data_IF_889026039104
#
_entry.id   IF_889026039104
#
_cell.length_a   1.000
_cell.length_b   1.000
_cell.length_c   1.000
_cell.angle_alpha   90.00
_cell.angle_beta   90.00
_cell.angle_gamma   90.00
#
_symmetry.space_group_name_H-M   'P 1'
#
loop_
_entity.id
_entity.type
_entity.pdbx_description
1 polymer ?
#
# COMPACT_ATOMS: atom_id res chain seq x y z
N UNK A 1 2.57 15.52 -13.08
CA UNK A 1 3.07 14.17 -13.34
C UNK A 1 1.20 13.43 -13.35
N UNK A 2 0.59 13.75 -12.07
CA UNK A 2 -0.94 13.60 -11.70
C UNK A 2 -1.90 14.09 -12.80
N UNK A 3 -1.59 15.58 -13.32
CA UNK A 3 -2.32 15.55 -13.83
C UNK A 3 -2.72 15.40 -15.59
N UNK A 4 -1.31 15.02 -15.80
CA UNK A 4 -1.54 14.01 -17.08
C UNK A 4 -2.16 13.18 -17.71
N UNK A 5 -1.82 12.06 -15.98
CA UNK A 5 -2.57 10.75 -15.43
C UNK A 5 -3.52 10.83 -15.71
N UNK A 6 -3.82 11.92 -15.02
CA UNK A 6 -5.69 12.34 -14.99
C UNK A 6 -6.64 12.16 -16.64
N UNK A 7 -5.83 13.23 -17.19
CA UNK A 7 -5.86 13.38 -18.74
C UNK A 7 -6.43 11.65 -19.77
N UNK A 8 -4.89 11.14 -19.48
CA UNK A 8 -4.45 9.73 -20.24
C UNK A 8 -5.91 8.80 -19.85
N UNK A 9 -5.84 8.76 -18.11
CA UNK A 9 -7.26 7.73 -18.08
C UNK A 9 -9.00 8.53 -18.61
N UNK A 10 -8.79 9.59 -18.35
CA UNK A 10 -10.02 9.78 -19.08
C UNK A 10 -10.35 9.93 -20.99
N UNK A 11 -9.01 10.19 -21.12
CA UNK A 11 -8.96 9.90 -22.73
C UNK A 11 -9.03 8.22 -23.29
N UNK A 12 -8.64 7.03 -22.44
CA UNK A 12 -8.28 6.25 -22.19
C UNK A 12 -9.86 5.76 -22.42
N UNK A 13 -10.59 6.03 -21.60
CA UNK A 13 -12.16 5.97 -21.01
C UNK A 13 -11.84 4.19 -19.80
N UNK A 14 -11.00 5.24 -19.01
CA UNK A 14 -10.78 4.08 -18.18
C UNK A 14 -12.30 3.54 -17.11
N UNK A 15 -12.94 3.18 -16.31
CA UNK A 15 -13.95 2.85 -15.82
C UNK A 15 -13.88 3.07 -14.31
N UNK A 16 -12.52 2.50 -14.21
CA UNK A 16 -12.24 2.24 -12.56
C UNK A 16 -10.82 2.83 -12.27
N UNK A 17 -10.29 3.90 -11.02
CA UNK A 17 -9.30 4.01 -10.51
C UNK A 17 -9.14 4.09 -9.30
N UNK A 18 -8.22 3.30 -8.85
CA UNK A 18 -7.50 3.93 -7.55
C UNK A 18 -6.48 4.76 -7.42
N UNK A 19 -7.40 5.67 -6.63
CA UNK A 19 -6.20 7.06 -6.25
C UNK A 19 -5.31 6.66 -4.89
N UNK A 20 -3.96 7.10 -4.44
CA UNK A 20 -3.55 7.30 -3.33
C UNK A 20 -2.97 8.44 -3.11
N UNK A 21 -2.45 9.32 -1.52
CA UNK A 21 -1.94 10.34 -1.24
C UNK A 21 -2.70 12.01 -2.03
N UNK A 22 -2.41 12.39 -0.73
CA UNK A 22 -3.25 13.75 -1.03
C UNK A 22 -4.62 13.94 -0.86
N UNK A 23 -5.58 14.91 -1.73
CA UNK A 23 -6.76 14.99 -0.93
C UNK A 23 -7.53 14.87 -2.43
N UNK A 24 -8.69 13.92 -2.57
CA UNK A 24 -9.10 13.84 -3.71
C UNK A 24 -9.89 14.96 -4.22
N UNK A 25 -10.78 15.46 -3.24
CA UNK A 25 -11.05 16.51 -3.51
C UNK A 25 -10.76 17.48 -5.06
N UNK A 26 -9.51 17.44 -4.76
CA UNK A 26 -8.78 18.71 -6.35
C UNK A 26 -9.04 17.61 -7.33
N UNK A 27 -9.80 16.20 -7.85
CA UNK A 27 -9.34 15.97 -8.94
C UNK A 27 -11.00 15.39 -9.37
N UNK A 28 -11.46 14.73 -7.89
CA UNK A 28 -12.53 13.93 -8.12
C UNK A 28 -14.00 14.16 -9.16
N UNK A 29 -14.18 15.42 -9.30
CA UNK A 29 -14.99 15.84 -10.52
C UNK A 29 -15.03 15.61 -11.65
N UNK A 30 -13.54 15.99 -12.21
CA UNK A 30 -13.25 15.43 -13.72
C UNK A 30 -13.20 13.77 -14.01
N UNK A 31 -12.83 12.83 -13.32
CA UNK A 31 -13.14 11.73 -12.59
C UNK A 31 -14.58 11.30 -13.06
N UNK A 32 -15.33 11.78 -11.95
CA UNK A 32 -17.20 11.33 -12.45
C UNK A 32 -17.72 11.93 -13.31
N UNK A 33 -17.53 13.28 -14.05
CA UNK A 33 -18.17 13.87 -15.57
C UNK A 33 -17.65 13.01 -16.56
N UNK A 34 -15.95 12.02 -16.00
CA UNK A 34 -15.99 11.00 -17.16
C UNK A 34 -16.62 9.55 -16.96
N UNK A 35 -17.61 9.86 -16.23
CA UNK A 35 -18.34 8.13 -15.33
C UNK A 35 -17.30 7.28 -14.91
N UNK A 36 -15.79 7.86 -14.32
CA UNK A 36 -14.98 6.75 -13.64
C UNK A 36 -15.24 6.71 -12.66
N UNK A 37 -15.04 5.30 -11.86
CA UNK A 37 -15.45 5.13 -10.68
C UNK A 37 -14.00 5.11 -9.80
N UNK A 38 -14.29 6.02 -8.47
CA UNK A 38 -13.01 6.21 -7.66
C UNK A 38 -13.04 5.82 -6.35
N UNK A 39 -12.00 4.64 -6.63
CA UNK A 39 -11.86 4.37 -4.85
C UNK A 39 -10.18 4.96 -4.35
N UNK A 40 -10.26 5.64 -3.29
CA UNK A 40 -9.13 6.42 -2.48
C UNK A 40 -8.52 5.57 -1.19
N UNK A 41 -7.35 5.50 -1.69
CA UNK A 41 -6.12 4.29 -0.67
C UNK A 41 -6.48 5.36 0.91
N UNK A 42 -6.72 5.44 2.02
CA UNK A 42 -6.61 5.54 3.05
C UNK A 42 -6.24 5.12 3.98
N UNK A 43 -5.55 5.75 4.91
CA UNK A 43 -4.63 4.67 6.29
C UNK A 43 -4.59 5.57 7.42
N UNK A 44 -6.37 5.91 7.51
CA UNK A 44 -6.73 6.98 8.53
C UNK A 44 -8.30 7.24 8.51
N UNK A 45 -8.84 6.78 9.98
CA UNK A 45 -10.82 7.51 9.92
C UNK A 45 -10.32 8.72 9.11
N UNK A 46 -9.72 9.42 9.53
CA UNK A 46 -9.98 11.06 9.58
C UNK A 46 -9.73 11.89 7.27
N UNK A 47 -8.72 10.71 7.37
CA UNK A 47 -8.56 10.53 6.10
C UNK A 47 -9.76 9.43 5.25
N UNK A 48 -10.29 8.85 5.52
CA UNK A 48 -11.48 8.12 5.58
C UNK A 48 -12.88 9.01 4.97
N UNK A 49 -12.96 9.71 5.74
CA UNK A 49 -13.57 11.11 6.17
C UNK A 49 -14.31 11.76 5.22
N UNK A 50 -12.39 12.38 5.02
CA UNK A 50 -12.14 13.50 4.01
C UNK A 50 -12.28 12.83 2.62
N UNK A 51 -12.31 11.70 2.20
CA UNK A 51 -12.19 10.78 0.76
C UNK A 51 -13.87 10.73 0.58
N UNK A 52 -14.84 10.20 1.57
CA UNK A 52 -16.08 10.48 1.61
C UNK A 52 -17.10 11.79 1.49
N UNK A 53 -16.32 12.57 2.08
CA UNK A 53 -17.01 13.87 1.65
C UNK A 53 -16.72 14.40 0.31
N UNK A 54 -15.76 14.51 -0.45
CA UNK A 54 -14.92 14.50 -1.42
C UNK A 54 -15.62 13.66 -2.11
N UNK A 55 -16.64 12.46 -2.11
CA UNK A 55 -17.53 11.47 -3.10
C UNK A 55 -16.94 10.83 -3.90
N UNK A 56 -16.18 10.21 -3.28
CA UNK A 56 -15.16 8.87 -4.09
C UNK A 56 -16.12 7.75 -3.61
N UNK A 57 -16.20 6.82 -4.87
CA UNK A 57 -16.93 4.89 -5.02
C UNK A 57 -16.90 4.18 -4.34
N UNK A 58 -15.54 4.16 -3.03
CA UNK A 58 -15.22 3.14 -2.63
C UNK A 58 -14.36 3.64 -1.50
N UNK A 59 -13.40 2.46 -0.81
CA UNK A 59 -12.26 3.12 0.19
C UNK A 59 -11.18 1.97 0.31
N UNK A 60 -10.04 2.10 0.21
CA UNK A 60 -9.27 1.28 0.05
C UNK A 60 -8.42 1.23 1.26
N UNK A 61 -9.10 0.29 2.08
CA UNK A 61 -8.54 1.14 4.04
C UNK A 61 -7.15 0.20 3.93
N UNK A 62 -6.11 1.11 4.32
CA UNK A 62 -4.73 0.75 4.14
C UNK A 62 -4.05 0.48 5.78
N UNK A 63 -4.00 -0.68 6.11
CA UNK A 63 -3.53 -0.72 7.64
C UNK A 63 -1.94 -1.00 7.59
N UNK A 64 -1.41 -0.89 8.82
CA UNK A 64 -0.25 -0.58 9.14
C UNK A 64 0.71 -1.35 8.72
N UNK A 65 0.19 -2.91 9.07
CA UNK A 65 0.88 -3.96 8.13
C UNK A 65 1.05 -3.63 6.75
N UNK A 66 0.86 -3.22 6.03
CA UNK A 66 1.24 -3.22 4.28
C UNK A 66 2.42 -2.67 4.21
N UNK A 67 3.02 -3.01 3.08
CA UNK A 67 4.45 -2.15 2.62
C UNK A 67 4.00 -1.25 2.11
N UNK A 68 5.54 -0.25 1.71
CA UNK A 68 5.20 1.11 1.36
C UNK A 68 5.15 2.09 1.92
N UNK A 69 4.77 3.50 1.39
CA UNK A 69 4.01 4.64 2.38
C UNK A 69 3.34 3.65 2.88
N UNK A 70 3.30 5.11 4.80
CA UNK A 70 2.90 4.39 5.94
C UNK A 70 2.10 5.77 5.85
N UNK A 71 1.31 5.85 6.81
CA UNK A 71 1.31 6.95 8.35
C UNK A 71 1.49 6.43 9.51
N UNK A 72 2.34 7.26 9.99
CA UNK A 72 3.38 7.50 11.10
C UNK A 72 2.05 6.97 12.64
N UNK A 73 1.40 7.01 12.12
CA UNK A 73 0.14 6.43 13.40
C UNK A 73 -0.49 5.71 13.74
N UNK A 74 0.49 4.21 13.14
CA UNK A 74 0.28 2.86 12.73
C UNK A 74 -1.02 2.08 13.45
N UNK A 75 -1.95 2.91 12.27
CA UNK A 75 -3.29 1.92 12.94
C UNK A 75 -3.65 0.27 11.84
N UNK A 76 -3.86 -1.08 12.99
CA UNK A 76 -3.73 -1.83 12.32
C UNK A 76 -4.96 -1.89 11.53
N UNK A 77 -4.39 -3.21 10.38
CA UNK A 77 -6.38 -3.25 9.91
C UNK A 77 -7.40 -3.38 10.18
N UNK A 78 -7.60 -4.34 10.59
CA UNK A 78 -8.90 -4.19 11.41
C UNK A 78 -9.17 -3.63 12.64
N UNK A 79 -8.93 -2.96 12.62
CA UNK A 79 -8.83 -1.52 13.77
C UNK A 79 -9.29 -0.40 12.97
N UNK A 80 -9.29 -0.29 11.88
CA UNK A 80 -9.38 0.47 10.80
C UNK A 80 -10.33 0.47 10.31
N UNK A 81 -10.84 -0.67 9.25
CA UNK A 81 -11.65 -1.05 8.84
C UNK A 81 -12.97 -0.77 9.72
N UNK A 82 -13.05 -1.43 10.47
CA UNK A 82 -13.97 -1.27 11.65
C UNK A 82 -14.27 0.10 12.50
N UNK A 83 -13.43 0.73 12.80
CA UNK A 83 -13.52 2.42 12.62
C UNK A 83 -14.22 3.20 11.72
N UNK A 84 -13.91 2.34 10.54
CA UNK A 84 -14.53 3.31 9.19
C UNK A 84 -15.97 2.87 8.75
N UNK A 85 -15.98 1.83 9.14
CA UNK A 85 -17.42 0.96 8.80
C UNK A 85 -18.55 2.02 9.21
N UNK A 86 -18.31 2.41 10.72
CA UNK A 86 -19.19 2.77 11.13
C UNK A 86 -19.71 4.16 10.30
N UNK A 87 -19.06 4.55 10.15
CA UNK A 87 -18.87 5.97 9.27
C UNK A 87 -19.83 6.12 7.84
N UNK A 88 -19.84 4.59 7.17
CA UNK A 88 -19.92 4.60 5.67
C UNK A 88 -20.35 2.96 5.07
N UNK A 89 -21.57 3.17 4.38
CA UNK A 89 -21.84 1.96 3.61
C UNK A 89 -21.06 2.16 2.28
N UNK A 90 -20.13 2.92 1.56
CA UNK A 90 -19.44 2.63 0.63
C UNK A 90 -18.78 1.61 0.43
N UNK A 91 -18.39 0.65 -0.59
CA UNK A 91 -17.13 -0.63 -0.32
C UNK A 91 -16.36 -0.35 0.16
N UNK A 92 -15.56 -0.97 0.81
CA UNK A 92 -14.04 -0.76 1.33
C UNK A 92 -13.61 -2.17 1.30
N UNK A 93 -12.51 -2.38 0.13
CA UNK A 93 -11.22 -2.92 -0.12
C UNK A 93 -10.27 -2.61 1.45
N UNK A 94 -10.13 -3.73 1.80
CA UNK A 94 -9.22 -4.02 2.49
C UNK A 94 -7.79 -4.37 2.34
N UNK A 95 -6.75 -3.66 2.83
CA UNK A 95 -5.00 -3.73 2.31
C UNK A 95 -3.75 -3.72 3.27
N UNK A 96 -2.94 -4.69 2.98
CA UNK A 96 -2.04 -4.56 3.98
C UNK A 96 -2.45 -5.77 4.83
N UNK A 97 -1.06 -7.00 5.20
CA UNK A 97 -1.40 -7.66 5.84
C UNK A 97 -2.22 -9.19 5.46
N UNK A 98 -2.57 -8.99 4.08
CA UNK A 98 -3.44 -10.39 3.83
C UNK A 98 -2.48 -10.62 2.78
N UNK A 99 -2.60 -12.01 2.74
CA UNK A 99 -1.86 -13.10 1.96
C UNK A 99 -1.90 -14.11 1.68
N UNK A 100 -3.14 -14.79 2.47
CA UNK A 100 -4.27 -15.93 2.38
C UNK A 100 -5.65 -15.87 2.37
N UNK A 101 -6.15 -16.84 2.33
CA UNK A 101 -8.03 -17.15 2.77
C UNK A 101 -7.74 -16.45 4.30
N UNK A 102 -7.57 -16.78 5.06
CA UNK A 102 -7.20 -16.67 6.69
C UNK A 102 -7.51 -15.05 6.66
N UNK A 103 -6.35 -14.26 6.15
CA UNK A 103 -6.08 -13.03 6.13
C UNK A 103 -7.41 -12.58 5.22
N UNK A 104 -8.02 -13.20 4.10
CA UNK A 104 -9.33 -12.75 3.56
C UNK A 104 -10.30 -12.45 4.46
N UNK A 105 -10.20 -14.11 4.85
CA UNK A 105 -12.02 -13.95 5.77
C UNK A 105 -11.81 -13.09 7.08
N UNK A 106 -10.97 -12.72 7.54
CA UNK A 106 -10.60 -12.03 8.64
C UNK A 106 -11.26 -10.82 8.62
N UNK A 107 -10.66 -10.18 7.33
CA UNK A 107 -11.16 -8.69 6.14
C UNK A 107 -12.64 -8.47 6.43
N UNK A 108 -13.11 -10.07 5.76
CA UNK A 108 -14.06 -9.67 5.58
C UNK A 108 -15.12 -9.99 6.73
N UNK A 109 -14.81 -10.22 7.78
CA UNK A 109 -15.47 -10.38 9.41
C UNK A 109 -15.29 -9.43 9.70
N UNK A 110 -14.07 -8.24 9.63
CA UNK A 110 -14.16 -6.79 10.14
C UNK A 110 -15.13 -6.37 9.73
N UNK A 111 -15.64 -6.23 8.29
CA UNK A 111 -16.67 -5.25 7.15
C UNK A 111 -16.06 -4.90 6.41
N UNK A 112 -14.92 -5.48 5.73
CA UNK A 112 -14.82 -5.18 4.31
C UNK A 112 -15.26 -6.02 3.08
N UNK A 113 -15.34 -5.42 1.95
CA UNK A 113 -16.10 -6.21 0.51
C UNK A 113 -15.04 -6.65 -0.37
N UNK A 114 -14.17 -6.42 -0.35
CA UNK A 114 -12.91 -6.95 -1.04
C UNK A 114 -11.62 -6.93 -0.54
N UNK A 115 -11.00 -7.13 -0.93
CA UNK A 115 -9.22 -6.99 -0.34
C UNK A 115 -8.21 -6.71 -1.43
N UNK A 116 -7.16 -6.00 -1.41
CA UNK A 116 -5.91 -6.11 -2.24
C UNK A 116 -4.64 -6.58 -1.93
N UNK A 117 -3.93 -6.89 -2.25
CA UNK A 117 -2.49 -8.00 -1.95
C UNK A 117 -1.53 -7.41 -2.86
N UNK A 118 -0.37 -6.70 -1.86
CA UNK A 118 0.79 -6.21 -2.85
C UNK A 118 1.57 -7.56 -2.85
N UNK A 119 2.90 -7.40 -1.21
CA UNK A 119 3.60 -8.76 -1.15
C UNK A 119 3.17 -10.33 -1.57
N UNK A 120 2.09 -10.28 -1.61
CA UNK A 120 1.67 -11.80 -1.98
C UNK A 120 2.06 -11.93 -3.49
N UNK A 121 1.92 -10.87 -4.33
CA UNK A 121 1.58 -11.01 -5.91
C UNK A 121 3.36 -10.54 -6.32
N UNK A 122 3.98 -9.75 -5.41
CA UNK A 122 5.42 -9.65 -5.62
C UNK A 122 6.28 -11.34 -5.60
N UNK A 123 6.01 -11.75 -4.86
CA UNK A 123 6.38 -12.77 -4.97
C UNK A 123 5.91 -13.97 -5.57
N UNK A 124 4.76 -14.06 -6.73
CA UNK A 124 4.55 -15.27 -6.96
C UNK A 124 5.35 -14.92 -8.66
N UNK A 125 5.05 -16.34 -9.24
CA UNK A 125 6.05 -16.74 -10.08
C UNK A 125 5.97 -15.80 -11.48
N UNK A 126 4.60 -15.22 -11.84
CA UNK A 126 4.45 -14.17 -13.03
C UNK A 126 4.90 -13.03 -12.22
N UNK A 127 5.31 -12.66 -11.80
CA UNK A 127 6.06 -11.21 -10.98
C UNK A 127 7.21 -11.38 -11.71
N UNK A 128 7.49 -10.22 -12.40
CA UNK A 128 8.73 -9.98 -12.82
C UNK A 128 9.77 -9.37 -11.90
N UNK A 129 9.43 -9.63 -11.07
CA UNK A 129 10.67 -8.98 -9.84
C UNK A 129 11.48 -10.06 -9.55
N UNK A 130 13.04 -9.72 -9.45
CA UNK A 130 14.17 -11.06 -9.49
C UNK A 130 13.68 -11.56 -8.36
N UNK A 131 14.69 -12.69 -8.34
CA UNK A 131 14.63 -13.89 -7.63
C UNK A 131 15.09 -13.66 -6.34
N UNK A 132 16.13 -13.09 -6.02
CA UNK A 132 16.26 -12.00 -5.04
C UNK A 132 15.49 -11.69 -4.16
N UNK A 133 14.26 -10.75 -4.42
CA UNK A 133 13.83 -10.21 -3.67
C UNK A 133 12.30 -11.21 -3.56
N UNK A 134 12.16 -11.94 -4.41
CA UNK A 134 11.21 -12.96 -3.78
C UNK A 134 11.77 -13.82 -2.77
N UNK A 135 12.82 -14.55 -3.01
CA UNK A 135 13.69 -14.72 -1.97
C UNK A 135 13.55 -14.86 -0.52
N UNK A 136 13.71 -13.30 -0.61
CA UNK A 136 13.96 -12.24 0.60
C UNK A 136 12.70 -12.26 1.13
N UNK A 137 11.17 -12.27 0.62
CA UNK A 137 10.08 -12.49 0.86
C UNK A 137 9.64 -13.87 1.52
N UNK A 138 10.03 -14.49 1.06
CA UNK A 138 9.81 -16.46 1.07
C UNK A 138 10.56 -16.41 2.61
N UNK A 139 11.88 -16.20 2.30
CA UNK A 139 12.84 -16.76 4.15
C UNK A 139 12.18 -15.59 4.92
N UNK A 140 11.61 -14.79 4.72
CA UNK A 140 10.83 -13.57 5.80
C UNK A 140 10.35 -14.22 6.92
N UNK A 141 10.77 -13.17 8.02
CA UNK A 141 9.64 -13.70 9.45
C UNK A 141 8.48 -12.31 9.57
N UNK A 142 7.49 -12.43 10.58
CA UNK A 142 6.63 -11.22 10.59
C UNK A 142 7.63 -10.21 11.48
N UNK A 143 8.28 -10.43 11.68
CA UNK A 143 9.45 -9.47 12.20
C UNK A 143 10.34 -8.94 11.26
N UNK A 144 10.57 -9.28 10.19
CA UNK A 144 11.43 -9.03 8.75
C UNK A 144 11.19 -7.76 7.94
N UNK A 145 10.56 -6.58 8.39
CA UNK A 145 10.09 -5.49 8.24
C UNK A 145 10.84 -4.45 9.00
N UNK A 146 11.42 -3.33 8.36
CA UNK A 146 10.72 -1.71 9.86
C UNK A 146 10.05 -0.86 8.81
N UNK A 147 9.23 -0.08 9.85
CA UNK A 147 8.93 1.17 9.25
C UNK A 147 10.01 2.17 9.42
N UNK A 148 10.48 3.02 8.46
CA UNK A 148 11.49 3.64 8.75
C UNK A 148 11.00 5.28 8.13
N UNK A 149 11.97 5.88 9.16
CA UNK A 149 11.49 7.50 9.30
C UNK A 149 10.25 7.96 9.81
N UNK A 150 9.77 6.99 10.85
CA UNK A 150 8.50 7.85 11.82
C UNK A 150 8.64 9.11 11.87
N UNK A 151 9.50 9.94 12.05
CA UNK A 151 9.29 11.28 12.01
C UNK A 151 9.39 12.27 11.39
N UNK A 152 9.48 11.87 10.10
CA UNK A 152 9.62 12.30 9.03
C UNK A 152 8.86 11.79 7.71
N UNK A 153 8.91 12.51 6.41
CA UNK A 153 8.87 11.94 5.02
C UNK A 153 9.59 11.47 4.28
N UNK A 154 9.39 10.75 3.77
CA UNK A 154 8.44 9.45 3.42
C UNK A 154 8.75 8.82 4.77
N UNK A 155 7.51 8.35 5.13
CA UNK A 155 7.43 7.16 6.04
C UNK A 155 7.13 5.87 5.42
N UNK A 156 7.75 4.68 5.75
CA UNK A 156 7.73 3.71 4.80
C UNK A 156 8.03 2.19 5.39
N UNK A 157 7.28 1.05 5.09
CA UNK A 157 7.45 0.00 5.17
C UNK A 157 8.00 -0.76 4.31
N UNK A 158 9.63 -1.49 4.79
CA UNK A 158 10.32 -2.46 3.74
C UNK A 158 11.15 -3.37 4.66
N UNK A 159 11.65 -4.54 3.69
CA UNK A 159 12.28 -5.47 4.40
C UNK A 159 13.40 -5.04 5.04
N UNK A 160 14.04 -5.77 5.89
CA UNK A 160 15.22 -5.86 6.83
C UNK A 160 16.34 -6.29 5.80
N UNK A 161 17.43 -5.37 5.28
CA UNK A 161 18.63 -5.17 4.89
C UNK A 161 19.39 -4.67 5.16
N UNK A 162 21.07 -4.72 4.75
CA UNK A 162 21.85 -3.91 5.38
C UNK A 162 21.91 -2.14 5.18
N UNK A 163 20.94 -2.09 4.09
CA UNK A 163 20.90 -0.35 3.38
C UNK A 163 19.84 -0.55 4.51
N UNK A 164 18.10 -1.20 4.87
CA UNK A 164 17.20 -0.90 6.08
C UNK A 164 17.95 -0.62 6.96
N UNK A 165 18.54 -1.41 7.69
CA UNK A 165 19.08 -1.31 9.12
C UNK A 165 20.17 -0.02 9.02
N UNK A 166 20.90 0.26 8.25
CA UNK A 166 21.38 1.80 8.43
C UNK A 166 20.45 2.84 8.40
N UNK A 167 19.51 2.81 7.80
CA UNK A 167 18.62 4.09 7.64
C UNK A 167 17.72 4.00 8.97
N UNK A 168 17.39 2.99 9.29
CA UNK A 168 16.65 2.49 10.78
C UNK A 168 17.74 3.06 11.76
N UNK A 169 18.59 2.38 12.14
CA UNK A 169 19.63 3.01 13.66
C UNK A 169 19.91 4.76 13.02
N UNK A 170 20.25 5.32 11.76
CA UNK A 170 19.91 7.24 11.34
C UNK A 170 18.86 7.92 11.82
N UNK A 171 17.95 6.72 11.50
CA UNK A 171 16.74 7.33 12.30
C UNK A 171 16.10 8.46 10.94
N UNK A 172 16.88 8.79 9.47
CA UNK A 172 16.09 9.47 9.12
C UNK A 172 16.59 9.05 7.78
N UNK A 173 15.31 9.36 6.54
CA UNK A 173 15.43 9.30 4.66
C UNK A 173 14.81 9.81 4.12
N UNK A 174 15.29 10.44 3.15
CA UNK A 174 14.68 11.41 2.01
C UNK A 174 14.20 10.24 0.84
N UNK A 175 13.71 10.60 0.02
CA UNK A 175 13.05 10.48 -1.48
C UNK A 175 13.99 9.80 -2.18
N UNK A 176 15.69 10.24 -2.21
CA UNK A 176 16.56 9.95 -3.26
C UNK A 176 16.83 8.44 -2.69
N UNK A 177 16.60 7.49 -1.32
CA UNK A 177 17.14 6.08 -1.23
C UNK A 177 15.85 5.54 -1.78
N UNK A 178 15.03 6.02 -2.47
CA UNK A 178 14.30 4.78 -3.70
C UNK A 178 14.88 5.31 -5.00
N UNK A 179 16.00 5.83 -5.17
CA UNK A 179 16.34 6.16 -6.28
C UNK A 179 16.88 4.66 -7.36
N UNK A 180 17.36 4.05 -6.35
CA UNK A 180 17.58 2.46 -6.89
C UNK A 180 16.59 1.74 -7.51
N UNK A 181 15.28 1.87 -7.36
CA UNK A 181 14.44 0.75 -7.03
C UNK A 181 14.05 -0.06 -8.49
N UNK A 182 14.63 0.39 -9.55
CA UNK A 182 14.43 -0.41 -10.38
C UNK A 182 15.74 -2.17 -10.47
N UNK A 183 16.75 -1.39 -9.94
CA UNK A 183 18.34 -2.04 -9.67
C UNK A 183 17.99 -3.37 -8.58
N UNK A 184 17.00 -2.41 -7.70
CA UNK A 184 16.04 -3.20 -6.54
C UNK A 184 15.05 -4.46 -7.19
N UNK A 185 14.46 -4.10 -7.97
CA UNK A 185 13.34 -5.23 -8.26
C UNK A 185 13.54 -6.31 -9.66
N UNK A 186 14.29 -5.16 -10.59
CA UNK A 186 14.58 -6.01 -11.64
C UNK A 186 16.20 -7.05 -11.56
N UNK A 187 17.23 -5.57 -11.04
CA UNK A 187 18.36 -6.28 -11.25
C UNK A 187 18.63 -7.41 -10.08
N UNK A 188 17.84 -7.16 -8.62
CA UNK A 188 18.18 -8.07 -7.72
C UNK A 188 19.07 -7.84 -6.89
N UNK A 189 19.37 -6.53 -6.52
CA UNK A 189 20.44 -5.85 -5.63
C UNK A 189 19.55 -4.93 -4.23
N UNK A 190 19.66 -6.22 -3.77
CA UNK A 190 18.55 -5.79 -2.31
C UNK A 190 19.19 -4.54 -1.32
N UNK A 191 20.28 -3.85 -1.76
CA UNK A 191 20.58 -2.51 -0.96
C UNK A 191 20.77 -1.51 -2.13
N UNK A 192 20.16 -1.66 -3.38
CA UNK A 192 19.82 -0.34 -4.17
C UNK A 192 18.86 0.19 -3.80
N UNK A 193 17.91 0.05 -3.09
CA UNK A 193 16.70 1.15 -2.36
C UNK A 193 15.99 -0.18 -1.30
N UNK A 194 15.34 0.60 -0.50
CA UNK A 194 14.29 0.13 0.47
C UNK A 194 13.43 -0.96 -0.16
N UNK A 195 13.45 -2.17 0.16
CA UNK A 195 12.65 -3.17 -0.81
C UNK A 195 11.38 -3.02 0.07
N UNK A 196 10.37 -3.03 -0.45
CA UNK A 196 9.05 -2.49 -0.21
C UNK A 196 8.50 -3.75 0.04
N UNK A 197 7.76 -3.97 1.55
CA UNK A 197 7.32 -5.53 1.61
C UNK A 197 6.37 -4.94 2.70
N UNK A 198 4.85 -5.84 3.21
CA UNK A 198 4.23 -5.77 3.90
C UNK A 198 4.97 -6.54 5.12
N UNK A 199 4.03 -6.78 6.25
CA UNK A 199 4.42 -7.45 7.78
C UNK A 199 4.08 -8.92 7.63
N UNK A 200 3.67 -9.08 6.97
CA UNK A 200 3.41 -10.72 6.43
C UNK A 200 3.47 -11.07 5.51
N UNK A 201 5.09 -11.30 5.34
CA UNK A 201 6.10 -11.83 4.83
C UNK A 201 5.98 -13.00 5.31
N UNK A 202 6.19 -13.42 6.93
CA UNK A 202 6.34 -13.99 7.63
C UNK A 202 4.98 -15.82 7.46
N UNK A 203 4.06 -15.15 6.49
CA UNK A 203 2.77 -16.07 6.12
C UNK A 203 3.27 -16.19 4.99
N UNK A 204 4.12 -15.97 3.89
CA UNK A 204 4.06 -16.50 3.08
C UNK A 204 5.45 -17.69 2.43
N UNK A 205 4.82 -18.85 2.34
CA UNK A 205 6.19 -19.75 2.23
C UNK A 205 6.36 -20.43 0.75
N UNK A 206 6.18 -19.96 0.04
CA UNK A 206 5.85 -20.36 -1.09
C UNK A 206 6.05 -18.83 -2.57
N UNK A 207 6.88 -19.22 -3.56
CA UNK A 207 6.89 -18.64 -4.74
C UNK A 207 5.43 -18.41 -5.54
#
# INVERSE_FOLDING_TARGET
YKRQMLEVVIEENVKFVTTSAGDPAKYIHKLKEADIKVFHAVPSLAGALKAIDAGVDGLVVEGTEGGGFKNPEEVGLHVLIQSIRKHTDLPIVAAGGIVDGIGMAAAFAAGADGIQMGTRFVSSLESPVHENFKGAIVNGSEQGTYILNKKAKPCIRALKTELTDKIYEEGLMDMSALSGIKDLYFGGDMNAAPALAGQSIGLINEV
#
